data_IF_285186157559
#
_entry.id   IF_285186157559
#
_cell.length_a   1.000
_cell.length_b   1.000
_cell.length_c   1.000
_cell.angle_alpha   90.00
_cell.angle_beta   90.00
_cell.angle_gamma   90.00
#
_symmetry.space_group_name_H-M   'P 1'
#
loop_
_entity.id
_entity.type
_entity.pdbx_description
1 polymer ?
#
# COMPACT_ATOMS: atom_id res chain seq x y z
N UNK A 1 -12.88 0.72 0.82
CA UNK A 1 -12.02 0.71 -0.69
C UNK A 1 -10.64 -0.26 0.22
N UNK A 2 -10.41 -1.24 -0.17
CA UNK A 2 -9.25 -1.64 0.56
C UNK A 2 -8.14 -1.98 -0.33
N UNK A 3 -7.60 -1.64 0.05
CA UNK A 3 -5.71 -0.85 -0.61
C UNK A 3 -4.86 -1.31 0.00
N UNK A 4 -3.74 -1.57 -0.96
CA UNK A 4 -2.15 -2.02 -0.49
C UNK A 4 -1.52 -1.00 -1.30
N UNK A 5 0.01 -1.08 -0.26
CA UNK A 5 0.90 -0.51 -0.75
C UNK A 5 2.09 -1.23 -0.51
N UNK A 6 3.10 -1.16 -1.70
CA UNK A 6 3.92 -2.68 -2.33
C UNK A 6 5.10 -1.38 -1.69
N UNK A 7 5.58 -2.23 -0.65
CA UNK A 7 6.99 -1.71 0.06
C UNK A 7 8.22 -2.64 -0.78
N UNK A 8 9.44 -1.87 -1.11
CA UNK A 8 10.62 -1.66 -1.81
C UNK A 8 11.83 -1.29 -0.73
N UNK A 9 12.96 -2.05 -1.14
CA UNK A 9 14.02 -1.55 -0.39
C UNK A 9 14.04 -0.37 -0.89
N UNK A 10 14.37 0.57 -0.23
CA UNK A 10 14.77 2.26 -0.37
C UNK A 10 13.57 3.16 -1.20
N UNK A 11 12.29 2.28 -1.30
CA UNK A 11 10.78 3.59 -1.54
C UNK A 11 11.47 4.54 -0.18
N UNK A 12 11.00 5.75 -0.68
CA UNK A 12 10.67 6.57 0.54
C UNK A 12 9.43 7.29 0.67
N UNK A 13 8.95 6.88 -0.51
CA UNK A 13 7.01 7.17 -0.49
C UNK A 13 6.10 6.13 0.42
N UNK A 14 6.91 4.95 0.56
CA UNK A 14 5.66 4.02 1.29
C UNK A 14 4.65 4.34 2.42
N UNK A 15 5.69 5.16 3.00
CA UNK A 15 4.69 6.28 4.34
C UNK A 15 3.78 7.40 3.78
N UNK A 16 4.44 8.22 2.61
CA UNK A 16 3.26 9.14 1.95
C UNK A 16 1.94 8.43 1.61
N UNK A 17 2.25 7.29 0.73
CA UNK A 17 1.42 6.85 0.25
C UNK A 17 0.59 6.00 1.28
N UNK A 18 0.77 5.80 2.42
CA UNK A 18 0.02 4.98 3.80
C UNK A 18 -0.90 5.84 3.94
N UNK A 19 -0.10 7.40 4.51
CA UNK A 19 -0.98 8.17 5.06
C UNK A 19 -1.90 8.69 4.68
N UNK A 20 -1.42 9.17 3.03
CA UNK A 20 -2.48 9.84 1.76
C UNK A 20 -3.67 8.97 2.03
N UNK A 21 -3.68 6.81 1.68
CA UNK A 21 -4.77 6.23 1.09
C UNK A 21 -5.50 6.16 2.92
N UNK A 22 -4.75 6.25 3.92
CA UNK A 22 -5.54 6.39 4.71
C UNK A 22 -6.75 7.37 5.21
N UNK A 23 -5.74 8.61 5.00
CA UNK A 23 -6.87 9.97 5.03
C UNK A 23 -8.21 9.88 4.29
N UNK A 24 -7.51 9.52 2.72
CA UNK A 24 -8.84 9.99 1.78
C UNK A 24 -9.80 8.64 1.46
N UNK A 25 -9.56 7.42 2.26
CA UNK A 25 -10.33 6.32 2.46
C UNK A 25 -10.97 6.02 3.95
N UNK A 26 -10.44 6.32 4.55
CA UNK A 26 -10.71 6.24 5.99
C UNK A 26 -10.40 5.08 6.64
N UNK A 27 -9.39 4.08 5.91
CA UNK A 27 -8.39 3.15 6.40
C UNK A 27 -7.45 2.83 5.97
N UNK A 28 -6.78 2.48 6.64
CA UNK A 28 -5.66 1.91 6.25
C UNK A 28 -5.32 0.96 5.35
N UNK A 29 -3.73 1.18 4.20
CA UNK A 29 -3.76 0.36 3.46
C UNK A 29 -2.85 -0.74 3.73
N UNK A 30 -2.82 -2.46 3.88
CA UNK A 30 -2.12 -3.43 3.60
C UNK A 30 -0.68 -2.89 3.46
N UNK A 31 0.36 -2.83 4.19
CA UNK A 31 1.74 -2.87 3.59
C UNK A 31 2.30 -4.42 3.30
N UNK A 32 2.51 -4.16 1.71
CA UNK A 32 3.01 -5.60 1.37
C UNK A 32 4.19 -5.38 0.63
N UNK A 33 5.12 -6.40 1.39
CA UNK A 33 6.23 -6.62 0.89
C UNK A 33 6.75 -7.15 -0.81
N UNK A 34 7.47 -6.36 -1.41
CA UNK A 34 7.41 -7.22 -3.22
C UNK A 34 7.89 -7.89 -3.74
N UNK A 35 8.25 -8.83 -2.30
CA UNK A 35 8.54 -10.24 -2.62
C UNK A 35 7.65 -11.28 -1.90
N UNK A 36 6.81 -10.91 -1.59
CA UNK A 36 5.68 -12.07 -0.81
C UNK A 36 4.84 -12.66 -1.53
N UNK A 37 5.06 -12.45 -3.03
CA UNK A 37 3.99 -12.93 -4.44
C UNK A 37 2.33 -13.07 -4.29
N UNK A 38 2.01 -11.97 -2.86
CA UNK A 38 0.59 -12.70 -3.15
C UNK A 38 -0.16 -10.77 -2.36
N UNK A 39 -0.94 -10.67 -2.73
CA UNK A 39 -1.36 -8.97 -2.25
C UNK A 39 -3.39 -9.87 -1.48
N UNK A 40 -3.43 -8.67 -0.60
CA UNK A 40 -4.29 -9.30 0.43
C UNK A 40 -6.51 -9.57 -0.25
N UNK A 41 -7.01 -10.01 -0.24
CA UNK A 41 -8.17 -10.57 -0.94
C UNK A 41 -8.83 -9.65 -0.94
N UNK A 42 -9.24 -9.12 -1.94
CA UNK A 42 -10.26 -8.02 -2.36
C UNK A 42 -9.45 -7.12 -2.30
N UNK A 43 -8.85 -6.31 -2.37
CA UNK A 43 -7.80 -5.48 -2.35
C UNK A 43 -8.76 -4.97 -4.05
N UNK A 44 -8.75 -3.41 -3.42
CA UNK A 44 -9.73 -3.14 -4.49
C UNK A 44 -8.42 -1.83 -5.57
N UNK A 45 -6.80 -1.25 -5.02
CA UNK A 45 -6.42 -0.59 -5.39
C UNK A 45 -5.24 -0.98 -5.11
N UNK A 46 -4.10 -1.09 -5.87
CA UNK A 46 -2.60 -1.16 -5.30
C UNK A 46 -1.92 -0.08 -5.52
N UNK A 47 -0.88 0.86 -4.69
CA UNK A 47 0.04 1.69 -4.87
C UNK A 47 1.21 1.17 -4.49
N UNK A 48 2.23 1.47 -6.18
CA UNK A 48 3.34 1.36 -5.84
C UNK A 48 4.38 2.60 -5.79
N UNK A 49 4.53 2.93 -4.59
CA UNK A 49 5.25 4.38 -4.68
C UNK A 49 6.86 4.24 -5.08
N UNK A 50 7.06 5.78 -4.97
CA UNK A 50 8.38 5.92 -5.32
C UNK A 50 9.45 6.00 -4.64
#
# INVERSE_FOLDING_TARGET
MKTAVIVFPGSNCDRDAYDALAQVTGQAPAMVWHKDGTIPDGTDLVMVPG
#
